data_IF_949050851171
#
_entry.id   IF_949050851171
#
_cell.length_a   1.000
_cell.length_b   1.000
_cell.length_c   1.000
_cell.angle_alpha   90.00
_cell.angle_beta   90.00
_cell.angle_gamma   90.00
#
_symmetry.space_group_name_H-M   'P 1'
#
loop_
_entity.id
_entity.type
_entity.pdbx_description
1 polymer ?
#
# COMPACT_ATOMS: atom_id res chain seq x y z
N UNK A 1 -27.45 -30.16 0.04
CA UNK A 1 -27.06 -29.50 1.29
C UNK A 1 -25.85 -28.72 0.76
N UNK A 2 -26.12 -27.48 1.80
CA UNK A 2 -25.54 -26.32 1.07
C UNK A 2 -23.68 -26.97 1.73
N UNK A 3 -22.57 -26.75 1.13
CA UNK A 3 -21.64 -26.98 1.51
C UNK A 3 -21.14 -26.32 2.53
N UNK A 4 -21.54 -24.78 2.44
CA UNK A 4 -20.84 -23.84 3.47
C UNK A 4 -21.91 -22.93 4.38
N UNK A 5 -21.17 -22.90 5.45
CA UNK A 5 -22.60 -22.16 6.75
C UNK A 5 -21.69 -21.09 7.35
N UNK A 6 -22.49 -20.15 7.62
CA UNK A 6 -21.70 -19.10 8.59
C UNK A 6 -21.72 -19.26 9.85
N UNK A 7 -20.85 -19.06 10.17
CA UNK A 7 -20.55 -19.68 12.11
C UNK A 7 -20.06 -18.40 12.87
N UNK A 8 -21.57 -18.12 13.88
CA UNK A 8 -21.37 -16.70 14.53
C UNK A 8 -20.12 -16.98 15.82
N UNK A 9 -19.41 -16.12 16.72
CA UNK A 9 -18.52 -16.22 17.44
C UNK A 9 -18.84 -17.12 18.33
N UNK A 10 -20.16 -16.91 19.02
CA UNK A 10 -21.10 -17.62 19.91
C UNK A 10 -20.77 -19.70 19.53
N UNK A 11 -21.12 -19.47 18.70
CA UNK A 11 -21.34 -20.78 17.79
C UNK A 11 -19.98 -21.53 17.65
N UNK A 12 -18.96 -21.09 17.32
CA UNK A 12 -17.85 -21.49 17.03
C UNK A 12 -16.98 -22.12 18.21
N UNK A 13 -17.62 -21.58 19.57
CA UNK A 13 -17.42 -22.34 21.09
C UNK A 13 -17.65 -23.34 21.13
N UNK A 14 -18.72 -23.70 20.30
CA UNK A 14 -18.69 -25.42 20.22
C UNK A 14 -18.69 -26.48 18.97
N UNK A 15 -17.91 -25.58 17.94
CA UNK A 15 -17.50 -26.33 16.77
C UNK A 15 -16.07 -26.62 16.94
N UNK A 16 -15.72 -27.87 16.10
CA UNK A 16 -14.26 -28.04 16.35
C UNK A 16 -13.93 -28.22 15.09
N UNK A 17 -13.20 -27.43 14.57
CA UNK A 17 -13.07 -26.87 13.34
C UNK A 17 -11.50 -27.13 12.75
N UNK A 18 -11.49 -27.89 12.21
CA UNK A 18 -9.96 -28.37 11.03
C UNK A 18 -9.49 -27.50 10.53
N UNK A 19 -8.04 -26.93 10.35
CA UNK A 19 -7.71 -26.11 9.43
C UNK A 19 -7.04 -26.30 8.26
N UNK A 20 -6.47 -27.71 8.43
CA UNK A 20 -6.10 -28.18 6.86
C UNK A 20 -6.88 -29.59 7.28
N UNK A 21 -6.80 -30.58 5.45
CA UNK A 21 -7.47 -31.37 5.35
C UNK A 21 -6.98 -32.85 6.63
N UNK A 22 -5.57 -32.47 6.62
CA UNK A 22 -4.64 -33.41 7.27
C UNK A 22 -5.26 -33.27 9.24
N UNK A 23 -5.41 -32.01 9.55
CA UNK A 23 -6.16 -32.27 10.72
C UNK A 23 -7.29 -32.45 11.44
N UNK A 24 -8.04 -33.14 10.10
CA UNK A 24 -9.46 -33.85 10.50
C UNK A 24 -9.19 -35.29 11.73
N UNK A 25 -9.97 -35.07 12.49
CA UNK A 25 -10.37 -36.24 13.35
C UNK A 25 -12.03 -36.58 13.32
N UNK A 26 -11.92 -37.92 13.82
CA UNK A 26 -13.57 -38.18 13.54
C UNK A 26 -14.13 -37.59 14.59
N UNK A 27 -14.06 -36.76 15.23
CA UNK A 27 -15.12 -35.68 15.71
C UNK A 27 -14.60 -34.34 15.29
N UNK A 28 -14.50 -33.62 14.69
CA UNK A 28 -14.37 -33.04 13.51
C UNK A 28 -15.86 -32.28 12.93
N UNK A 29 -16.50 -31.54 13.27
CA UNK A 29 -17.57 -30.60 12.73
C UNK A 29 -17.05 -29.63 11.58
N UNK A 30 -16.58 -29.27 11.40
CA UNK A 30 -16.33 -27.97 10.29
C UNK A 30 -14.59 -28.57 9.73
N UNK A 31 -14.81 -27.46 8.30
CA UNK A 31 -12.59 -27.44 8.48
C UNK A 31 -13.60 -25.88 7.77
N UNK A 32 -12.09 -25.68 7.89
CA UNK A 32 -11.61 -23.93 7.23
C UNK A 32 -11.38 -23.90 5.66
N UNK A 33 -12.15 -22.78 5.31
CA UNK A 33 -11.84 -22.60 3.55
C UNK A 33 -10.28 -22.66 3.36
N UNK A 34 -9.81 -21.61 4.30
CA UNK A 34 -8.37 -21.16 3.70
C UNK A 34 -7.89 -20.74 4.73
N UNK A 35 -6.36 -21.00 5.49
CA UNK A 35 -5.92 -20.78 6.91
C UNK A 35 -5.54 -19.26 6.26
N UNK A 36 -5.55 -18.83 5.09
CA UNK A 36 -4.86 -17.50 4.62
C UNK A 36 -6.22 -16.26 5.12
N UNK A 37 -6.97 -16.77 5.41
CA UNK A 37 -8.30 -15.75 5.77
C UNK A 37 -8.04 -15.02 7.32
N UNK A 38 -7.95 -16.04 7.96
CA UNK A 38 -7.08 -15.32 9.07
C UNK A 38 -6.45 -13.78 8.92
N UNK A 39 -5.69 -13.66 7.94
CA UNK A 39 -5.24 -12.51 7.70
C UNK A 39 -5.87 -11.35 7.03
N UNK A 40 -5.67 -10.28 7.10
CA UNK A 40 -6.19 -9.04 6.51
C UNK A 40 -5.62 -8.94 5.04
N UNK A 41 -6.42 -8.37 4.50
CA UNK A 41 -5.72 -8.09 2.68
C UNK A 41 -4.13 -7.44 2.67
N UNK A 42 -3.73 -6.56 3.40
CA UNK A 42 -2.36 -6.14 3.61
C UNK A 42 -1.80 -6.64 4.23
N UNK A 43 -1.68 -7.60 5.30
CA UNK A 43 -1.35 -9.12 5.74
C UNK A 43 -0.62 -9.79 4.90
N UNK A 44 -1.97 -10.63 4.02
CA UNK A 44 -1.53 -11.69 2.69
C UNK A 44 -0.93 -11.17 1.65
N UNK A 45 -0.67 -9.20 1.66
CA UNK A 45 0.20 -9.07 0.81
C UNK A 45 2.09 -9.49 1.19
N UNK A 46 2.11 -9.59 2.09
CA UNK A 46 3.71 -9.93 2.69
C UNK A 46 3.63 -11.41 2.21
N UNK A 47 4.63 -11.73 1.58
CA UNK A 47 5.57 -12.52 0.94
C UNK A 47 6.41 -13.50 1.95
N UNK A 48 5.95 -14.76 1.95
CA UNK A 48 6.19 -15.21 3.02
C UNK A 48 6.76 -14.72 4.83
N UNK A 49 4.99 -14.65 5.02
CA UNK A 49 5.21 -13.71 6.53
C UNK A 49 5.52 -14.80 7.39
N UNK A 50 5.20 -16.29 7.30
CA UNK A 50 5.45 -17.70 8.05
C UNK A 50 6.61 -17.77 8.35
N UNK A 51 7.65 -17.11 7.49
CA UNK A 51 9.22 -17.14 7.71
C UNK A 51 9.70 -15.90 8.54
N UNK A 52 8.82 -14.99 8.78
CA UNK A 52 9.05 -13.53 9.43
C UNK A 52 8.74 -13.85 10.60
N UNK A 53 9.27 -13.13 11.73
CA UNK A 53 8.57 -12.93 13.12
C UNK A 53 7.51 -11.91 12.80
N UNK A 54 6.40 -11.61 14.01
CA UNK A 54 5.06 -11.60 13.85
C UNK A 54 5.69 -9.96 13.55
N UNK A 55 6.32 -9.23 14.85
CA UNK A 55 6.97 -7.71 14.77
C UNK A 55 7.29 -7.21 13.54
N UNK A 56 7.92 -7.60 12.44
CA UNK A 56 8.40 -7.54 10.88
C UNK A 56 6.85 -7.43 10.20
N UNK A 57 6.47 -8.49 10.23
CA UNK A 57 5.35 -8.21 9.49
C UNK A 57 4.41 -7.40 9.99
N UNK A 58 3.91 -6.56 10.98
CA UNK A 58 3.20 -5.77 11.39
C UNK A 58 4.08 -4.58 11.14
N UNK A 59 5.49 -4.30 11.20
CA UNK A 59 5.75 -3.28 10.49
C UNK A 59 5.84 -3.20 9.06
N UNK A 60 5.54 -4.17 8.19
CA UNK A 60 5.20 -3.88 6.91
C UNK A 60 4.29 -3.74 6.58
N UNK A 61 3.01 -4.06 7.60
CA UNK A 61 1.33 -3.83 7.38
C UNK A 61 1.33 -2.54 7.53
N UNK A 62 1.96 -1.95 8.45
CA UNK A 62 1.91 -0.15 8.55
C UNK A 62 2.96 0.55 7.62
N UNK A 63 3.52 0.04 7.28
CA UNK A 63 4.55 1.01 5.78
C UNK A 63 4.17 0.90 4.78
N UNK A 64 3.29 -0.57 4.31
CA UNK A 64 2.55 -0.82 2.97
C UNK A 64 1.52 0.41 2.67
N UNK A 65 0.84 1.10 3.65
CA UNK A 65 -0.25 1.99 3.88
C UNK A 65 0.12 2.96 3.48
N UNK A 66 1.76 3.48 3.60
CA UNK A 66 2.45 4.47 3.71
C UNK A 66 2.81 5.16 2.21
N UNK A 67 3.33 4.08 1.87
CA UNK A 67 4.72 3.89 0.17
C UNK A 67 3.54 4.74 -0.65
N UNK A 68 4.42 5.17 -1.95
CA UNK A 68 3.87 5.63 -2.79
C UNK A 68 3.86 4.92 -4.08
N UNK A 69 2.72 5.27 -4.45
CA UNK A 69 2.22 4.09 -5.42
C UNK A 69 1.52 4.91 -6.40
N UNK A 70 0.84 4.08 -7.58
CA UNK A 70 -0.50 4.89 -8.53
C UNK A 70 -1.62 4.36 -7.64
N UNK A 71 -2.32 5.27 -6.97
CA UNK A 71 -3.47 5.17 -6.33
C UNK A 71 -4.50 5.04 -7.10
N UNK A 72 -4.88 5.39 -8.32
CA UNK A 72 -5.68 5.32 -8.98
C UNK A 72 -5.65 5.78 -10.69
N UNK A 73 -6.23 5.44 -11.57
CA UNK A 73 -6.07 5.56 -13.16
C UNK A 73 -6.21 7.00 -13.70
N UNK A 74 -7.56 7.66 -12.76
CA UNK A 74 -8.45 8.62 -13.60
C UNK A 74 -7.94 10.07 -12.92
N UNK A 75 -6.22 10.13 -12.86
CA UNK A 75 -5.75 11.11 -12.32
C UNK A 75 -5.49 12.51 -13.30
N UNK A 76 -6.17 12.50 -14.13
CA UNK A 76 -5.89 13.80 -14.76
C UNK A 76 -7.32 14.14 -15.02
N UNK A 77 -8.58 13.45 -14.53
CA UNK A 77 -9.45 13.71 -14.00
C UNK A 77 -9.78 14.36 -12.93
N UNK A 78 -9.18 14.19 -11.95
CA UNK A 78 -9.17 13.70 -9.83
C UNK A 78 -8.69 15.04 -9.72
N UNK A 79 -8.66 15.91 -8.29
CA UNK A 79 -7.89 17.19 -7.86
C UNK A 79 -8.20 16.37 -6.23
N UNK A 80 -7.12 15.62 -5.86
CA UNK A 80 -6.83 15.69 -4.33
C UNK A 80 -6.26 16.71 -3.95
N UNK A 81 -6.11 16.77 -2.32
CA UNK A 81 -5.59 17.64 -1.90
C UNK A 81 -3.91 17.73 -1.88
N UNK A 82 -3.39 16.52 -1.43
CA UNK A 82 -2.20 15.61 -1.64
C UNK A 82 -2.01 14.65 -2.06
N UNK A 83 -0.91 14.38 -3.52
CA UNK A 83 -1.00 12.71 -4.02
C UNK A 83 0.37 12.40 -4.00
N UNK A 84 0.57 11.32 -3.64
CA UNK A 84 1.44 11.04 -4.03
C UNK A 84 2.19 9.61 -5.01
N UNK A 85 2.97 10.25 -6.30
CA UNK A 85 2.53 8.99 -7.35
C UNK A 85 4.41 8.82 -7.65
N UNK A 86 4.32 7.36 -7.88
CA UNK A 86 5.20 7.03 -8.54
C UNK A 86 5.78 6.93 -9.76
N UNK A 87 6.43 7.51 -10.91
CA UNK A 87 6.54 7.86 -12.51
C UNK A 87 6.71 6.55 -12.83
N UNK A 88 7.55 5.43 -12.60
CA UNK A 88 7.88 3.85 -13.11
C UNK A 88 7.96 3.08 -11.78
N UNK A 89 6.31 2.91 -11.79
CA UNK A 89 5.74 1.67 -11.11
C UNK A 89 6.33 0.04 -11.16
N UNK A 90 6.69 -1.05 -10.91
CA UNK A 90 6.79 -1.85 -11.03
C UNK A 90 5.84 -2.95 -10.69
N UNK A 91 5.43 -3.92 -11.03
CA UNK A 91 4.95 -5.40 -10.12
C UNK A 91 5.87 -6.18 -9.85
N UNK A 92 5.52 -6.62 -9.02
CA UNK A 92 6.39 -7.13 -8.33
C UNK A 92 6.76 -8.60 -8.80
N UNK A 93 7.95 -9.02 -8.72
CA UNK A 93 8.23 -10.19 -8.83
C UNK A 93 8.08 -11.75 -8.25
N UNK A 94 7.45 -11.61 -7.07
CA UNK A 94 6.99 -12.63 -6.32
C UNK A 94 5.75 -12.29 -5.44
N UNK A 95 5.21 -12.84 -5.94
CA UNK A 95 3.40 -12.24 -5.55
C UNK A 95 2.60 -13.17 -4.37
N UNK A 96 1.66 -13.39 -3.89
CA UNK A 96 0.46 -13.72 -3.17
C UNK A 96 -0.24 -14.13 -3.91
N UNK A 97 -1.28 -15.50 -4.06
CA UNK A 97 -2.36 -15.66 -4.56
C UNK A 97 -3.39 -14.58 -4.26
N UNK A 98 -3.72 -13.80 -2.85
CA UNK A 98 -4.46 -12.86 -2.38
C UNK A 98 -3.91 -11.47 -3.24
N UNK A 99 -3.07 -11.39 -3.67
CA UNK A 99 -2.57 -10.05 -4.21
C UNK A 99 -3.25 -10.18 -5.95
N UNK A 100 -2.98 -11.38 -6.66
CA UNK A 100 -4.16 -11.73 -8.04
C UNK A 100 -5.55 -11.45 -7.66
N UNK A 101 -5.70 -11.71 -7.02
CA UNK A 101 -7.71 -11.98 -6.71
C UNK A 101 -8.44 -11.14 -6.02
N UNK A 102 -7.42 -9.67 -5.67
CA UNK A 102 -8.05 -8.39 -5.70
C UNK A 102 -7.25 -7.86 -6.11
N UNK A 103 -6.89 -8.20 -7.34
CA UNK A 103 -5.85 -6.89 -8.78
C UNK A 103 -5.03 -5.47 -8.24
N UNK A 104 -4.65 -6.24 -7.10
CA UNK A 104 -3.85 -5.37 -6.73
C UNK A 104 -2.49 -5.17 -7.40
N UNK A 105 -2.17 -6.06 -8.36
CA UNK A 105 -0.81 -5.61 -9.25
C UNK A 105 -1.42 -4.76 -10.13
N UNK A 106 -2.62 -3.93 -10.64
CA UNK A 106 -3.33 -3.04 -11.21
C UNK A 106 -2.58 -1.48 -10.37
N UNK A 107 -2.42 -1.72 -9.51
CA UNK A 107 -2.20 -0.87 -8.68
C UNK A 107 -0.27 -0.55 -7.70
N UNK A 108 0.51 -0.72 -8.88
CA UNK A 108 1.41 -1.01 -8.27
C UNK A 108 2.21 0.06 -6.90
N UNK A 109 2.97 -0.15 -5.82
CA UNK A 109 3.47 0.59 -5.07
C UNK A 109 4.50 1.08 -4.87
N UNK A 110 5.82 0.19 -5.75
CA UNK A 110 6.96 0.59 -5.57
C UNK A 110 7.63 0.24 -6.90
N UNK A 111 8.78 -0.13 -6.78
CA UNK A 111 9.90 -0.77 -7.93
C UNK A 111 10.77 -1.74 -7.64
N UNK A 112 10.53 -2.81 -8.29
CA UNK A 112 11.90 -4.13 -8.36
C UNK A 112 13.59 -3.49 -7.94
N UNK A 113 14.18 -3.89 -7.27
CA UNK A 113 15.28 -3.38 -7.29
C UNK A 113 16.58 -4.83 -7.08
N UNK A 114 17.59 -4.39 -7.59
CA UNK A 114 18.65 -5.62 -7.10
C UNK A 114 19.37 -5.47 -6.35
N UNK A 115 19.07 -6.33 -5.22
CA UNK A 115 19.91 -5.96 -3.60
C UNK A 115 20.91 -6.71 -3.91
N UNK A 116 22.26 -5.91 -3.24
CA UNK A 116 23.30 -7.00 -3.00
C UNK A 116 23.81 -6.67 -1.58
N UNK A 117 23.42 -8.09 -0.71
CA UNK A 117 23.83 -7.91 0.85
C UNK A 117 25.32 -8.08 0.93
N UNK A 118 26.24 -6.91 1.26
CA UNK A 118 27.25 -7.01 1.65
C UNK A 118 27.69 -5.83 2.45
N UNK A 119 28.92 -5.73 3.19
CA UNK A 119 29.05 -4.68 3.73
C UNK A 119 30.04 -3.63 2.98
N UNK A 120 29.59 -2.44 2.97
CA UNK A 120 30.41 -1.38 1.96
C UNK A 120 30.64 0.31 2.08
N UNK A 121 31.76 0.32 2.01
CA UNK A 121 32.26 1.85 2.42
C UNK A 121 31.78 2.01 3.79
N UNK A 122 31.40 1.58 5.10
CA UNK A 122 30.91 1.95 6.08
C UNK A 122 29.71 2.62 6.48
N UNK A 123 29.30 2.96 5.65
CA UNK A 123 28.14 4.24 5.72
C UNK A 123 26.28 3.23 5.62
N UNK A 124 26.56 2.03 5.67
CA UNK A 124 25.55 0.76 6.03
C UNK A 124 25.36 0.55 7.39
N UNK A 125 25.91 1.29 8.59
CA UNK A 125 25.67 1.06 9.47
C UNK A 125 23.82 1.11 9.73
N UNK A 126 23.52 0.68 11.12
CA UNK A 126 22.19 0.88 11.86
C UNK A 126 21.07 1.13 10.76
N UNK A 127 20.82 0.62 10.04
CA UNK A 127 19.65 0.18 8.78
C UNK A 127 19.78 0.99 7.99
N UNK A 128 20.93 1.86 7.43
CA UNK A 128 21.38 2.19 6.24
C UNK A 128 21.78 1.24 4.98
N UNK A 129 20.87 2.09 4.22
CA UNK A 129 20.93 1.83 2.58
C UNK A 129 22.16 2.68 1.48
N UNK A 130 22.85 1.65 0.74
CA UNK A 130 23.47 2.84 0.03
C UNK A 130 22.89 2.39 -1.75
N UNK A 131 22.60 3.40 -2.31
CA UNK A 131 21.46 3.06 -3.51
C UNK A 131 22.81 3.49 -4.72
N UNK A 132 22.81 3.12 -5.68
CA UNK A 132 23.55 3.45 -6.82
C UNK A 132 22.88 4.44 -7.58
N UNK A 133 24.07 5.58 -7.51
CA UNK A 133 24.03 7.05 -8.24
C UNK A 133 23.33 6.96 -9.52
N UNK A 134 24.12 6.15 -10.25
CA UNK A 134 23.89 5.92 -11.53
C UNK A 134 22.10 5.35 -12.07
N UNK A 135 21.72 4.36 -11.30
CA UNK A 135 20.40 3.91 -11.39
C UNK A 135 19.28 4.88 -10.65
N UNK A 136 19.92 6.17 -9.87
CA UNK A 136 19.10 6.94 -9.49
C UNK A 136 18.58 8.00 -10.26
N UNK A 137 19.78 8.53 -11.17
CA UNK A 137 19.72 9.38 -12.53
C UNK A 137 18.68 8.81 -13.01
N UNK A 138 18.84 7.90 -13.64
CA UNK A 138 17.93 6.74 -14.52
C UNK A 138 16.59 6.89 -14.20
N UNK A 139 15.92 6.88 -13.07
CA UNK A 139 14.98 7.61 -12.42
C UNK A 139 14.20 6.60 -11.77
N UNK A 140 15.31 5.52 -11.09
CA UNK A 140 14.86 4.17 -10.11
C UNK A 140 14.20 5.91 -8.61
N UNK A 141 13.07 4.87 -8.82
CA UNK A 141 12.23 5.40 -7.03
C UNK A 141 11.83 6.99 -7.30
N UNK A 142 12.30 7.66 -8.32
CA UNK A 142 11.55 9.11 -8.89
C UNK A 142 9.76 9.08 -8.48
N UNK A 143 9.60 9.98 -8.12
CA UNK A 143 8.05 10.24 -7.39
C UNK A 143 8.19 11.80 -7.45
N UNK A 144 6.68 12.11 -7.84
CA UNK A 144 5.61 13.57 -7.90
C UNK A 144 4.95 13.57 -6.70
N UNK A 145 4.99 14.60 -6.21
CA UNK A 145 4.26 15.03 -5.03
C UNK A 145 2.99 16.19 -5.69
N UNK A 146 2.24 15.74 -6.11
CA UNK A 146 0.84 16.82 -6.57
C UNK A 146 0.08 17.57 -4.96
N UNK A 147 0.19 18.93 -5.00
CA UNK A 147 -0.71 19.72 -4.54
C UNK A 147 -1.28 20.64 -5.22
N UNK A 148 -2.63 20.42 -4.60
CA UNK A 148 -3.74 20.89 -5.33
C UNK A 148 -4.27 22.06 -4.17
N UNK A 149 -4.69 23.47 -4.54
CA UNK A 149 -5.17 24.73 -4.01
C UNK A 149 -6.13 25.19 -4.12
N UNK A 150 -7.28 25.54 -3.62
CA UNK A 150 -9.04 25.47 -4.17
C UNK A 150 -8.98 27.15 -3.70
N UNK A 151 -9.63 28.06 -4.38
CA UNK A 151 -9.40 29.13 -3.77
C UNK A 151 -10.73 29.58 -4.33
N UNK A 152 -11.76 29.78 -2.90
CA UNK A 152 -13.07 30.85 -3.47
C UNK A 152 -12.89 32.39 -3.31
N UNK A 153 -13.71 32.47 -4.74
CA UNK A 153 -13.23 33.94 -5.16
C UNK A 153 -14.91 34.37 -4.92
N UNK A 154 -15.05 34.93 -3.83
CA UNK A 154 -16.60 36.12 -3.39
C UNK A 154 -16.14 37.53 -3.94
N UNK A 155 -16.88 37.66 -4.84
CA UNK A 155 -17.01 38.80 -5.56
C UNK A 155 -18.20 40.60 -4.82
N UNK A 156 -17.96 39.65 -3.08
CA UNK A 156 -18.94 40.47 -2.66
C UNK A 156 -18.02 41.11 -0.92
N UNK A 157 -16.39 41.15 -1.52
CA UNK A 157 -15.46 41.95 -1.18
C UNK A 157 -14.80 43.01 -1.61
N UNK A 158 -15.41 43.20 -2.45
CA UNK A 158 -14.75 44.66 -3.24
C UNK A 158 -15.40 46.34 -2.83
N UNK A 159 -16.15 46.23 -1.94
CA UNK A 159 -16.86 47.62 -1.24
C UNK A 159 -16.47 47.95 -0.23
N UNK A 160 -15.77 47.18 0.72
CA UNK A 160 -15.12 48.04 1.79
C UNK A 160 -13.70 47.64 2.25
N UNK A 161 -12.68 48.11 2.00
CA UNK A 161 -11.44 49.18 2.80
C UNK A 161 -10.49 49.39 1.58
N UNK A 162 -10.51 50.64 1.41
CA UNK A 162 -9.19 51.00 0.77
C UNK A 162 -8.23 51.05 1.28
N UNK A 163 -7.26 49.79 0.65
CA UNK A 163 -5.84 49.13 1.30
C UNK A 163 -5.76 48.49 0.09
N UNK A 164 -4.69 49.31 -0.69
CA UNK A 164 -4.02 48.63 -1.41
C UNK A 164 -3.40 47.30 -1.45
N UNK A 165 -4.11 46.33 -1.69
CA UNK A 165 -3.74 44.63 -1.36
C UNK A 165 -3.34 44.13 -3.05
N UNK A 166 -1.93 43.99 -2.90
CA UNK A 166 -0.91 43.42 -4.41
C UNK A 166 -2.13 42.42 -4.81
N UNK A 167 -2.36 42.09 -5.78
CA UNK A 167 -3.05 41.27 -6.45
C UNK A 167 -2.21 39.55 -6.49
N UNK A 168 -3.13 38.75 -6.66
CA UNK A 168 -2.45 37.51 -6.56
C UNK A 168 -1.58 37.19 -7.69
N UNK A 169 -0.54 37.28 -7.53
CA UNK A 169 0.75 36.78 -8.57
C UNK A 169 0.44 35.72 -9.38
N UNK A 170 -0.41 34.87 -10.16
CA UNK A 170 0.04 34.32 -10.69
C UNK A 170 0.56 33.92 -12.21
N UNK A 171 1.42 32.97 -11.99
CA UNK A 171 2.06 32.46 -13.23
C UNK A 171 0.81 31.39 -13.71
N UNK A 172 0.88 31.94 -14.85
CA UNK A 172 0.84 30.52 -15.65
C UNK A 172 1.31 29.75 -15.92
N UNK A 173 1.93 28.68 -15.69
CA UNK A 173 2.32 27.37 -16.02
C UNK A 173 2.17 26.79 -17.36
N UNK A 174 3.01 26.81 -18.55
CA UNK A 174 2.68 26.57 -19.65
C UNK A 174 3.19 25.34 -19.40
#
# INVERSE_FOLDING_TARGET
FDCIEWISPLEQMNLNIACLEDDIVPETTHQELDPINILSIIASVGVFAEYNQSPRNMYQCQMAKQTMGTPYHNHQYRTDNKVYKILFPQRPIVKTRTQTDFDIEEYPSGTNAVVAVLSYTGYDIEDAMIINKSSYERGFGHGSVYKSYSHQINESMNQSTGGVKSGPKYKLLR
#
